data_IF_813114687305
#
_entry.id   IF_813114687305
#
_cell.length_a   1.000
_cell.length_b   1.000
_cell.length_c   1.000
_cell.angle_alpha   90.00
_cell.angle_beta   90.00
_cell.angle_gamma   90.00
#
_symmetry.space_group_name_H-M   'P 1'
#
loop_
_entity.id
_entity.type
_entity.pdbx_description
1 polymer ?
#
# COMPACT_ATOMS: atom_id res chain seq x y z
N UNK A 1 -5.46 25.21 -3.67
CA UNK A 1 -5.53 23.20 -3.30
C UNK A 1 -5.32 23.53 -2.22
N UNK A 2 -6.18 23.16 -0.51
CA UNK A 2 -6.29 22.76 0.55
C UNK A 2 -5.14 21.65 0.46
N UNK A 3 -3.74 21.72 0.83
CA UNK A 3 -3.31 20.41 1.41
C UNK A 3 -3.89 19.84 2.32
N UNK A 4 -4.47 18.47 2.65
CA UNK A 4 -5.17 17.57 3.07
C UNK A 4 -3.58 17.44 4.05
N UNK A 5 -3.24 17.73 5.66
CA UNK A 5 -2.37 16.96 5.84
C UNK A 5 -2.76 15.76 6.73
N UNK A 6 -2.46 14.97 6.12
CA UNK A 6 -2.49 13.51 6.57
C UNK A 6 -1.63 13.33 7.93
N UNK A 7 -2.56 13.12 9.05
CA UNK A 7 -1.83 13.22 10.54
C UNK A 7 -0.76 12.03 10.83
N UNK A 8 -0.70 11.28 9.90
CA UNK A 8 0.23 10.48 9.78
C UNK A 8 1.01 9.42 8.31
N UNK A 9 2.27 9.28 8.89
CA UNK A 9 2.39 8.23 7.59
C UNK A 9 1.51 7.04 7.22
N UNK A 10 1.01 6.57 5.86
CA UNK A 10 0.45 5.03 6.21
C UNK A 10 1.66 4.04 7.01
N UNK A 11 2.42 3.96 6.80
CA UNK A 11 4.00 3.39 7.30
C UNK A 11 3.72 3.11 8.73
N UNK A 12 3.79 4.76 9.17
CA UNK A 12 3.81 4.73 10.68
C UNK A 12 2.76 4.34 11.42
N UNK A 13 1.38 4.80 10.76
CA UNK A 13 0.01 3.93 11.28
C UNK A 13 -0.23 2.63 11.44
N UNK A 14 0.54 1.87 10.60
CA UNK A 14 0.28 0.72 10.30
C UNK A 14 1.37 -0.24 11.13
N UNK A 15 2.70 0.00 11.14
CA UNK A 15 3.71 -0.55 11.86
C UNK A 15 3.12 -0.27 13.58
N UNK A 16 2.20 1.04 13.68
CA UNK A 16 1.77 0.84 15.60
C UNK A 16 0.93 -0.09 16.13
N UNK A 17 -0.21 -0.61 14.71
CA UNK A 17 -1.13 -1.34 15.20
C UNK A 17 -0.07 -2.82 14.52
N UNK A 18 1.15 -3.08 14.64
CA UNK A 18 1.62 -4.53 14.64
C UNK A 18 2.22 -4.55 13.25
N UNK A 19 1.78 -4.38 11.84
CA UNK A 19 2.34 -4.49 10.57
C UNK A 19 3.73 -4.98 10.38
N UNK A 20 3.95 -5.39 9.73
CA UNK A 20 5.17 -5.50 9.16
C UNK A 20 5.45 -5.02 7.75
N UNK A 21 6.20 -3.65 7.98
CA UNK A 21 6.55 -2.90 6.72
C UNK A 21 7.37 -4.04 5.84
N UNK A 22 6.98 -3.30 4.82
CA UNK A 22 7.57 -3.92 3.40
C UNK A 22 8.12 -2.78 2.14
N UNK A 23 8.91 -2.60 1.65
CA UNK A 23 9.04 -1.80 0.05
C UNK A 23 10.35 -2.17 -0.14
N UNK A 24 9.95 -1.92 -1.74
CA UNK A 24 11.01 -2.19 -2.84
C UNK A 24 12.36 -1.25 -2.61
N UNK A 25 13.22 -2.02 -2.78
CA UNK A 25 14.79 -0.89 -2.48
C UNK A 25 14.86 -0.17 -3.74
N UNK A 26 14.17 -0.23 -5.00
CA UNK A 26 14.43 0.97 -6.37
C UNK A 26 12.91 1.98 -5.87
N UNK A 27 13.36 2.95 -5.56
CA UNK A 27 12.25 4.42 -6.00
C UNK A 27 11.46 3.88 -6.72
N UNK A 28 10.17 4.75 -6.68
CA UNK A 28 8.94 4.79 -7.35
C UNK A 28 9.06 3.49 -8.55
N UNK A 29 9.36 2.34 -8.07
CA UNK A 29 9.23 0.67 -8.22
C UNK A 29 7.51 -0.21 -7.80
N UNK A 30 7.01 -0.66 -8.56
CA UNK A 30 5.53 -1.03 -8.18
C UNK A 30 5.70 -2.06 -6.81
N UNK A 31 5.12 -1.85 -5.78
CA UNK A 31 5.28 -2.94 -4.63
C UNK A 31 3.57 -2.74 -4.12
N UNK A 32 3.27 -4.61 -4.27
CA UNK A 32 2.03 -4.68 -3.48
C UNK A 32 1.96 -5.81 -2.88
N UNK A 33 1.57 -5.57 -1.47
CA UNK A 33 1.80 -6.47 -0.26
C UNK A 33 -0.03 -6.72 -0.28
N UNK A 34 -0.07 -8.55 -0.71
CA UNK A 34 -1.58 -8.70 0.04
C UNK A 34 -1.36 -9.71 1.11
N UNK A 35 -2.30 -9.61 2.39
CA UNK A 35 -2.43 -10.24 3.27
C UNK A 35 -4.08 -10.82 3.63
N UNK A 36 -3.96 -11.87 3.53
CA UNK A 36 -5.51 -11.51 3.29
C UNK A 36 -6.69 -11.21 2.90
N UNK A 37 -7.54 -10.27 3.56
CA UNK A 37 -8.30 -8.94 2.77
C UNK A 37 -7.92 -7.85 2.20
N UNK A 38 -6.62 -7.33 3.09
CA UNK A 38 -5.90 -6.30 3.16
C UNK A 38 -4.84 -6.36 1.99
N UNK A 39 -4.76 -5.36 1.29
CA UNK A 39 -4.18 -5.03 -0.12
C UNK A 39 -3.37 -3.49 0.10
N UNK A 40 -2.23 -3.90 -0.06
CA UNK A 40 -1.59 -2.37 0.23
C UNK A 40 -0.65 -2.21 -1.00
N UNK A 41 -0.65 -0.77 -1.72
CA UNK A 41 -0.05 -0.46 -2.81
C UNK A 41 0.96 1.03 -2.25
N UNK A 42 2.34 0.80 -2.56
CA UNK A 42 3.69 1.45 -1.82
C UNK A 42 3.69 2.98 -2.73
N UNK A 43 3.29 2.96 -3.78
CA UNK A 43 3.29 4.23 -4.80
C UNK A 43 1.90 4.48 -5.62
N UNK A 44 2.28 5.45 -6.60
CA UNK A 44 1.27 5.02 -7.73
C UNK A 44 1.62 4.29 -8.76
N UNK A 45 2.53 4.16 -8.93
CA UNK A 45 2.96 2.87 -10.02
C UNK A 45 2.68 1.59 -9.54
N UNK A 46 1.94 1.65 -8.22
CA UNK A 46 1.28 0.33 -7.69
C UNK A 46 0.01 -0.24 -8.29
N UNK A 47 -0.32 1.13 -8.70
CA UNK A 47 -2.23 0.89 -8.84
C UNK A 47 -2.66 -0.02 -9.86
N UNK A 48 -2.10 -0.55 -10.71
CA UNK A 48 -2.56 -1.11 -11.75
C UNK A 48 -2.74 -2.75 -11.16
N UNK A 49 -1.37 -2.89 -10.48
CA UNK A 49 -1.13 -4.15 -9.27
C UNK A 49 -2.50 -4.47 -8.46
N UNK A 50 -2.24 -3.74 -7.41
CA UNK A 50 -2.87 -3.72 -6.56
C UNK A 50 -5.33 -3.73 -7.03
N UNK A 51 -5.33 -2.99 -8.06
CA UNK A 51 -6.64 -3.40 -8.80
C UNK A 51 -6.85 -5.07 -9.50
N UNK A 52 -5.51 -5.75 -10.02
CA UNK A 52 -5.78 -6.92 -10.51
C UNK A 52 -5.68 -7.77 -8.92
N UNK A 53 -5.03 -7.47 -8.19
CA UNK A 53 -5.37 -8.18 -6.94
C UNK A 53 -6.50 -8.47 -6.22
N UNK A 54 -6.65 -7.23 -5.98
CA UNK A 54 -8.61 -6.95 -6.00
C UNK A 54 -9.34 -7.51 -6.56
N UNK A 55 -9.38 -7.61 -7.97
CA UNK A 55 -10.03 -8.68 -8.95
C UNK A 55 -9.97 -9.51 -8.52
N UNK A 56 -8.75 -10.81 -7.78
CA UNK A 56 -8.75 -11.93 -8.15
C UNK A 56 -9.14 -12.66 -6.55
N UNK A 57 -8.96 -11.79 -5.96
CA UNK A 57 -9.99 -12.21 -4.42
C UNK A 57 -11.77 -12.00 -4.12
N UNK A 58 -11.88 -11.20 -5.32
CA UNK A 58 -13.52 -11.65 -5.53
C UNK A 58 -13.78 -12.16 -6.10
N UNK A 59 -13.14 -13.62 -7.57
CA UNK A 59 -13.64 -14.31 -8.22
C UNK A 59 -13.87 -15.65 -6.68
#
# INVERSE_FOLDING_TARGET
MKKAHAKFYPQTALESLGAKYQSNTKAWSPNVVVDRELITGQNPASAVLVGKSLLEKLK
#
